data_IF_827441184443
#
_entry.id   IF_827441184443
#
_cell.length_a   1.000
_cell.length_b   1.000
_cell.length_c   1.000
_cell.angle_alpha   90.00
_cell.angle_beta   90.00
_cell.angle_gamma   90.00
#
_symmetry.space_group_name_H-M   'P 1'
#
loop_
_entity.id
_entity.type
_entity.pdbx_description
1 polymer ?
#
# COMPACT_ATOMS: atom_id res chain seq x y z
N UNK A 1 23.11 4.31 -10.21
CA UNK A 1 23.73 2.82 -10.20
C UNK A 1 22.45 2.22 -11.25
N UNK A 2 21.11 2.56 -11.53
CA UNK A 2 20.40 2.15 -12.00
C UNK A 2 20.90 2.46 -13.93
N UNK A 3 20.65 4.14 -13.72
CA UNK A 3 20.84 4.69 -14.84
C UNK A 3 22.30 4.65 -15.23
N UNK A 4 23.50 3.94 -14.95
CA UNK A 4 25.03 3.75 -15.20
C UNK A 4 24.81 2.24 -15.72
N UNK A 5 24.40 1.26 -15.11
CA UNK A 5 24.05 -0.29 -15.47
C UNK A 5 23.19 -0.50 -16.87
N UNK A 6 22.26 0.43 -17.29
CA UNK A 6 21.68 0.75 -18.06
C UNK A 6 22.85 1.53 -19.24
N UNK A 7 23.41 2.74 -19.05
CA UNK A 7 24.17 2.85 -19.77
C UNK A 7 25.20 2.21 -20.31
N UNK A 8 25.69 1.37 -19.18
CA UNK A 8 26.85 0.31 -19.54
C UNK A 8 26.51 -0.98 -19.84
N UNK A 9 25.04 -1.46 -20.06
CA UNK A 9 25.28 -2.40 -20.83
C UNK A 9 24.89 -1.87 -22.28
N UNK A 10 24.00 -1.03 -22.62
CA UNK A 10 24.05 -0.05 -23.91
C UNK A 10 25.27 0.25 -24.54
N UNK A 11 25.90 1.15 -24.22
CA UNK A 11 27.79 1.12 -24.73
C UNK A 11 28.81 0.36 -24.03
N UNK A 12 28.85 -0.38 -23.60
CA UNK A 12 29.70 -1.66 -23.93
C UNK A 12 29.30 -2.67 -24.06
N UNK A 13 28.36 -2.92 -23.75
CA UNK A 13 27.79 -4.89 -23.63
C UNK A 13 27.03 -4.98 -25.04
N UNK A 14 26.79 -3.93 -25.78
CA UNK A 14 25.37 -3.96 -27.26
C UNK A 14 26.68 -3.99 -28.07
N UNK A 15 27.44 -3.00 -28.09
CA UNK A 15 28.20 -2.80 -29.35
C UNK A 15 29.46 -4.12 -29.81
N UNK A 16 30.33 -4.61 -28.65
CA UNK A 16 31.17 -5.48 -29.29
C UNK A 16 30.66 -6.83 -29.50
N UNK A 17 28.88 -7.22 -29.49
CA UNK A 17 28.28 -8.28 -30.08
C UNK A 17 28.01 -7.59 -31.04
N UNK A 18 27.09 -6.39 -31.66
CA UNK A 18 26.85 -6.15 -32.76
C UNK A 18 27.63 -6.12 -33.55
N UNK A 19 29.15 -5.88 -33.18
CA UNK A 19 30.07 -5.89 -34.59
C UNK A 19 30.78 -7.29 -34.52
N UNK A 20 30.87 -7.99 -33.46
CA UNK A 20 31.56 -9.46 -33.78
C UNK A 20 31.54 -10.31 -35.16
N UNK A 21 32.71 -10.46 -34.98
CA UNK A 21 33.59 -11.11 -36.47
C UNK A 21 33.66 -12.25 -36.28
N UNK A 22 33.10 -13.03 -34.54
CA UNK A 22 33.68 -14.36 -34.46
C UNK A 22 32.21 -16.02 -34.99
N UNK A 23 31.29 -14.47 -35.23
CA UNK A 23 30.09 -15.18 -35.40
C UNK A 23 29.61 -15.24 -36.86
N UNK A 24 29.68 -15.85 -37.68
CA UNK A 24 29.73 -15.95 -39.46
C UNK A 24 28.31 -15.51 -39.70
N UNK A 25 26.70 -16.01 -38.72
CA UNK A 25 25.61 -15.18 -39.19
C UNK A 25 25.30 -14.15 -38.64
N UNK A 26 25.51 -12.72 -39.68
CA UNK A 26 24.68 -11.69 -39.00
C UNK A 26 23.41 -11.58 -38.16
N UNK A 27 22.63 -12.15 -39.05
CA UNK A 27 21.15 -12.14 -37.77
C UNK A 27 21.09 -13.17 -36.76
N UNK A 28 22.11 -14.25 -36.17
CA UNK A 28 22.02 -14.18 -35.00
C UNK A 28 22.97 -13.20 -33.97
N UNK A 29 23.67 -12.82 -34.73
CA UNK A 29 24.56 -11.86 -33.85
C UNK A 29 23.44 -10.53 -33.24
N UNK A 30 23.52 -10.14 -34.16
CA UNK A 30 22.34 -8.75 -34.33
C UNK A 30 21.29 -9.08 -33.14
N UNK A 31 20.79 -10.67 -33.01
CA UNK A 31 19.38 -11.07 -32.27
C UNK A 31 20.15 -11.29 -30.69
N UNK A 32 21.26 -11.73 -31.01
CA UNK A 32 22.44 -11.48 -29.76
C UNK A 32 22.04 -10.52 -28.78
N UNK A 33 22.47 -9.45 -29.92
CA UNK A 33 22.93 -8.00 -29.25
C UNK A 33 21.72 -7.28 -28.50
N UNK A 34 20.23 -7.87 -29.29
CA UNK A 34 19.23 -7.20 -29.09
C UNK A 34 18.94 -7.57 -28.05
N UNK A 35 18.98 -9.13 -27.83
CA UNK A 35 18.17 -10.06 -26.54
C UNK A 35 19.58 -9.29 -25.22
N UNK A 36 20.28 -9.47 -25.27
CA UNK A 36 21.40 -8.67 -24.37
C UNK A 36 20.83 -7.57 -23.66
N UNK A 37 20.66 -6.52 -25.01
CA UNK A 37 20.47 -5.50 -24.70
C UNK A 37 18.90 -5.35 -23.95
N UNK A 38 17.81 -5.67 -24.19
CA UNK A 38 16.91 -5.81 -23.60
C UNK A 38 17.01 -6.25 -22.15
N UNK A 39 17.23 -7.81 -22.17
CA UNK A 39 17.73 -8.36 -20.85
C UNK A 39 17.95 -7.41 -19.68
N UNK A 40 19.64 -6.61 -20.32
CA UNK A 40 20.08 -5.70 -19.35
C UNK A 40 19.28 -4.69 -18.93
N UNK A 41 18.62 -4.20 -19.85
CA UNK A 41 17.09 -3.18 -19.06
C UNK A 41 16.42 -3.82 -18.27
N UNK A 42 15.97 -4.99 -17.89
CA UNK A 42 15.10 -5.28 -17.09
C UNK A 42 15.09 -5.46 -15.67
N UNK A 43 16.84 -5.62 -15.32
CA UNK A 43 17.26 -5.71 -13.69
C UNK A 43 16.93 -4.43 -13.90
N UNK A 44 17.33 -3.00 -13.84
CA UNK A 44 17.53 -1.60 -13.97
C UNK A 44 16.01 -1.65 -13.69
N UNK A 45 15.18 -1.82 -14.64
CA UNK A 45 13.32 -1.22 -14.73
C UNK A 45 13.23 -1.85 -13.45
N UNK A 46 13.48 -3.18 -13.33
CA UNK A 46 12.73 -3.46 -11.66
C UNK A 46 12.91 -3.24 -10.33
N UNK A 47 14.26 -2.79 -10.17
CA UNK A 47 15.12 -2.04 -9.19
C UNK A 47 14.70 -0.92 -9.13
N UNK A 48 13.99 0.10 -10.17
CA UNK A 48 13.71 1.37 -10.24
C UNK A 48 11.93 1.39 -10.11
N UNK A 49 11.37 0.19 -10.30
CA UNK A 49 10.00 -0.41 -9.65
C UNK A 49 9.88 -0.50 -8.23
N UNK A 50 10.90 -1.14 -7.88
CA UNK A 50 10.98 -1.76 -6.48
C UNK A 50 11.22 -0.76 -5.67
N UNK A 51 12.08 0.54 -6.07
CA UNK A 51 12.14 1.23 -4.64
C UNK A 51 11.68 2.68 -5.44
N UNK A 52 10.85 2.57 -6.22
CA UNK A 52 9.94 3.94 -6.58
C UNK A 52 9.13 4.12 -5.59
N UNK A 53 8.51 3.19 -4.34
CA UNK A 53 7.47 3.53 -3.33
C UNK A 53 8.51 4.55 -1.99
N UNK A 54 9.61 4.48 -2.15
CA UNK A 54 10.74 5.20 -1.40
C UNK A 54 10.27 6.50 -1.26
N UNK A 55 9.82 7.34 0.12
CA UNK A 55 9.98 8.82 -0.07
C UNK A 55 11.04 9.44 0.25
N UNK A 56 11.83 10.16 -0.31
CA UNK A 56 13.17 10.94 -0.36
C UNK A 56 12.69 11.76 0.96
N UNK A 57 11.98 12.85 0.91
CA UNK A 57 11.38 13.89 1.84
C UNK A 57 9.23 13.98 1.61
N UNK A 58 9.18 14.28 2.89
CA UNK A 58 8.00 14.50 3.20
C UNK A 58 7.60 15.84 3.86
N UNK A 59 6.49 16.70 3.45
CA UNK A 59 6.47 17.69 3.57
C UNK A 59 4.67 17.91 4.21
N UNK A 60 4.99 18.40 5.30
CA UNK A 60 3.54 18.91 6.29
C UNK A 60 3.13 20.34 5.84
N UNK A 61 1.95 20.39 5.52
CA UNK A 61 1.65 21.90 5.70
C UNK A 61 0.84 22.39 6.78
N UNK A 62 1.96 22.82 8.00
CA UNK A 62 1.66 23.57 8.75
C UNK A 62 1.21 24.54 8.96
N UNK A 63 0.16 25.18 9.71
CA UNK A 63 -0.48 26.25 10.18
C UNK A 63 0.31 27.18 10.58
N UNK A 64 0.42 28.71 10.69
CA UNK A 64 0.88 30.03 11.03
C UNK A 64 1.53 29.62 12.14
N UNK A 65 0.97 29.66 13.27
CA UNK A 65 1.01 29.49 14.91
C UNK A 65 1.21 28.37 14.96
N UNK A 66 1.93 26.87 14.53
CA UNK A 66 2.34 25.90 14.87
C UNK A 66 4.02 25.83 13.85
N UNK A 67 4.31 26.92 13.68
CA UNK A 67 5.80 27.31 13.19
C UNK A 67 6.55 27.81 13.82
N UNK A 68 5.81 28.41 14.85
CA UNK A 68 6.71 29.21 15.93
C UNK A 68 7.62 28.72 16.80
N UNK A 69 6.98 27.11 17.15
CA UNK A 69 8.14 26.63 18.61
C UNK A 69 7.97 25.10 18.24
N UNK A 70 8.68 24.86 18.29
CA UNK A 70 8.68 22.86 18.93
C UNK A 70 7.47 22.26 19.52
N UNK A 71 7.18 23.16 20.49
CA UNK A 71 6.37 22.91 21.07
C UNK A 71 4.58 23.16 20.92
N UNK A 72 4.83 24.19 20.05
CA UNK A 72 3.08 24.04 19.13
C UNK A 72 2.99 23.28 17.73
N UNK A 73 4.37 23.00 17.38
CA UNK A 73 4.14 22.18 16.30
C UNK A 73 4.01 20.68 16.64
N UNK A 74 4.81 20.04 18.30
CA UNK A 74 4.07 18.59 18.35
C UNK A 74 2.66 18.86 19.04
N UNK A 75 2.52 20.02 19.62
CA UNK A 75 0.92 20.25 19.80
C UNK A 75 0.00 20.00 18.94
N UNK A 76 0.22 20.52 17.41
CA UNK A 76 -0.33 20.59 16.12
C UNK A 76 -0.66 19.02 15.64
N UNK A 77 0.28 18.53 16.10
CA UNK A 77 0.54 17.15 15.65
C UNK A 77 0.06 15.70 16.40
N UNK A 78 -0.10 16.22 17.66
CA UNK A 78 -1.28 15.94 18.58
C UNK A 78 -2.78 16.06 18.09
N UNK A 79 -2.96 17.05 18.27
CA UNK A 79 -4.15 18.09 17.85
C UNK A 79 -5.25 17.08 16.52
N UNK A 80 -3.88 16.91 15.80
CA UNK A 80 -4.23 15.98 14.47
C UNK A 80 -5.24 14.64 14.78
N UNK A 81 -4.46 14.13 15.81
CA UNK A 81 -5.53 12.84 16.35
C UNK A 81 -6.39 12.77 17.40
N UNK A 82 -6.57 14.07 18.06
CA UNK A 82 -7.53 14.49 18.76
C UNK A 82 -8.80 14.89 18.00
N UNK A 83 -8.82 15.77 16.91
CA UNK A 83 -9.73 16.59 16.03
C UNK A 83 -9.39 16.13 14.55
N UNK A 84 -9.88 14.91 14.17
CA UNK A 84 -9.82 13.84 13.06
C UNK A 84 -10.84 15.25 12.46
N UNK A 85 -11.75 15.66 11.92
CA UNK A 85 -12.70 16.23 11.09
C UNK A 85 -11.95 18.05 11.20
N UNK A 86 -11.33 18.25 11.88
CA UNK A 86 -10.96 19.71 12.02
C UNK A 86 -9.30 19.75 11.14
N UNK A 87 -8.94 18.66 10.85
CA UNK A 87 -7.40 18.32 10.78
C UNK A 87 -7.30 17.74 9.39
N UNK A 88 -8.37 17.46 8.70
CA UNK A 88 -8.86 16.76 7.70
C UNK A 88 -7.88 17.34 6.68
N UNK A 89 -8.36 18.68 6.27
CA UNK A 89 -7.62 19.64 4.96
C UNK A 89 -6.34 19.62 5.31
N UNK A 90 -5.52 19.12 6.26
CA UNK A 90 -4.31 19.29 6.46
C UNK A 90 -3.63 18.39 4.90
N UNK A 91 -2.66 19.13 4.36
CA UNK A 91 -1.91 18.49 2.66
C UNK A 91 -0.72 18.11 2.97
N UNK A 92 -0.40 16.80 3.03
CA UNK A 92 1.29 16.12 2.68
C UNK A 92 1.47 15.80 1.38
N UNK A 93 2.81 16.15 1.32
CA UNK A 93 3.27 16.25 -0.10
C UNK A 93 4.44 14.86 0.14
N UNK A 94 4.39 14.35 -0.76
CA UNK A 94 5.58 13.02 -0.86
C UNK A 94 6.73 13.34 -1.87
N UNK A 95 7.87 13.81 -1.61
CA UNK A 95 8.77 13.54 -2.53
C UNK A 95 9.56 12.13 -2.90
N UNK A 96 9.47 11.97 -4.15
CA UNK A 96 9.41 10.41 -4.55
C UNK A 96 10.52 10.62 -5.41
N UNK A 97 12.11 9.81 -5.41
CA UNK A 97 13.12 9.88 -6.69
C UNK A 97 12.20 8.75 -7.69
N UNK A 98 12.64 9.02 -8.79
CA UNK A 98 12.65 8.44 -10.24
C UNK A 98 13.78 7.80 -10.63
N UNK A 99 13.57 6.96 -11.05
CA UNK A 99 15.15 6.60 -12.29
C UNK A 99 15.50 7.56 -12.91
N UNK A 100 15.21 8.48 -13.06
CA UNK A 100 15.77 9.90 -13.07
C UNK A 100 15.57 10.76 -12.23
N UNK A 101 17.10 11.59 -12.04
CA UNK A 101 16.86 11.99 -11.17
C UNK A 101 16.01 13.60 -10.91
N UNK A 102 15.03 13.51 -11.08
CA UNK A 102 13.55 14.32 -11.11
C UNK A 102 12.95 14.52 -9.95
N UNK A 103 12.88 15.11 -9.08
CA UNK A 103 11.60 14.83 -7.95
C UNK A 103 10.48 14.79 -8.20
N UNK A 104 9.99 14.30 -7.79
CA UNK A 104 8.24 14.18 -8.41
C UNK A 104 7.43 14.36 -7.09
N UNK A 105 6.69 15.23 -7.11
CA UNK A 105 5.60 15.60 -5.88
C UNK A 105 4.53 15.12 -6.28
N UNK A 106 3.91 14.34 -5.07
CA UNK A 106 2.56 13.74 -4.82
C UNK A 106 1.57 14.93 -3.15
N UNK A 107 1.26 15.42 -3.62
CA UNK A 107 0.14 16.05 -2.56
C UNK A 107 -1.08 15.10 -2.24
N UNK A 108 -1.36 15.16 -1.36
CA UNK A 108 -2.76 14.66 -0.98
C UNK A 108 -2.81 15.17 0.62
N UNK A 109 -4.31 14.94 1.11
CA UNK A 109 -4.89 15.27 1.89
C UNK A 109 -4.62 14.00 2.99
N UNK A 110 -4.48 14.75 4.83
CA UNK A 110 -4.50 13.73 5.35
C UNK A 110 -5.22 12.25 5.54
N UNK A 111 -6.71 13.13 5.16
CA UNK A 111 -8.15 12.21 5.34
C UNK A 111 -7.94 11.08 4.06
N UNK A 112 -7.17 11.10 3.00
CA UNK A 112 -7.18 10.46 2.06
C UNK A 112 -6.18 9.46 2.33
N UNK A 113 -5.27 9.79 3.21
CA UNK A 113 -4.13 8.65 3.74
C UNK A 113 -4.16 7.55 3.88
N UNK A 114 -4.19 5.65 3.83
CA UNK A 114 -4.35 4.97 4.70
C UNK A 114 -3.08 4.38 4.65
N UNK A 115 -3.08 3.41 5.88
CA UNK A 115 -2.03 2.73 6.17
C UNK A 115 -2.17 1.06 5.49
N UNK A 116 -1.14 0.94 5.00
CA UNK A 116 -0.76 -0.83 4.88
C UNK A 116 -0.55 -1.79 5.76
N UNK A 117 -1.24 -2.29 6.15
CA UNK A 117 -0.62 -3.66 7.23
C UNK A 117 0.89 -4.20 6.69
N UNK A 118 1.77 -4.34 7.36
CA UNK A 118 2.81 -4.87 7.02
C UNK A 118 2.91 -6.28 6.99
N UNK A 119 3.72 -6.82 5.67
CA UNK A 119 3.86 -7.60 5.20
C UNK A 119 4.98 -8.35 4.30
N UNK A 120 5.54 -9.56 4.94
CA UNK A 120 7.26 -9.69 4.38
C UNK A 120 8.00 -9.27 3.47
N UNK A 121 6.82 -9.22 2.33
CA UNK A 121 7.23 -8.53 0.74
C UNK A 121 6.61 -7.82 0.36
N UNK A 122 5.65 -6.61 1.35
CA UNK A 122 5.74 -5.47 0.60
C UNK A 122 6.48 -4.36 0.78
N UNK A 123 6.72 -3.52 0.49
CA UNK A 123 7.60 -2.23 0.56
C UNK A 123 7.00 -1.13 0.85
N UNK A 124 5.84 -0.86 0.99
CA UNK A 124 5.16 0.16 1.22
C UNK A 124 4.03 0.23 2.23
N UNK A 125 4.55 1.32 3.21
CA UNK A 125 3.59 1.17 4.50
C UNK A 125 2.43 2.48 4.52
N UNK A 126 2.52 3.52 3.25
CA UNK A 126 0.93 4.27 2.97
C UNK A 126 0.85 3.78 1.80
N UNK A 127 -0.99 4.17 1.81
CA UNK A 127 -0.99 4.21 0.31
C UNK A 127 -1.94 5.42 0.26
N UNK A 128 -2.19 6.09 -1.16
CA UNK A 128 -3.52 7.07 -1.39
C UNK A 128 -4.78 5.80 -2.07
N UNK A 129 -5.73 5.72 -1.71
CA UNK A 129 -6.52 4.82 -2.18
C UNK A 129 -7.06 5.49 -3.36
N UNK A 130 -7.18 4.23 -4.72
CA UNK A 130 -7.83 4.71 -5.50
C UNK A 130 -9.36 4.65 -5.79
N UNK A 131 -10.23 5.34 -6.34
CA UNK A 131 -10.94 5.39 -7.04
C UNK A 131 -11.57 3.82 -8.25
N UNK A 132 -12.81 3.09 -7.49
CA UNK A 132 -13.37 2.31 -8.56
C UNK A 132 -12.82 2.62 -9.60
N UNK A 133 -13.73 3.78 -9.99
CA UNK A 133 -13.55 4.58 -11.25
C UNK A 133 -12.34 4.11 -11.82
N UNK A 134 -11.41 4.77 -11.04
CA UNK A 134 -9.95 4.81 -11.56
C UNK A 134 -9.69 3.30 -12.19
N UNK A 135 -9.67 2.72 -11.67
CA UNK A 135 -9.56 1.25 -11.76
C UNK A 135 -10.08 0.89 -12.96
N UNK A 136 -11.81 0.83 -12.69
CA UNK A 136 -12.54 0.31 -14.21
C UNK A 136 -12.03 1.00 -15.32
N UNK A 137 -11.49 2.38 -15.34
CA UNK A 137 -10.32 3.09 -16.77
C UNK A 137 -9.05 2.33 -17.15
N UNK A 138 -8.94 1.74 -16.06
CA UNK A 138 -7.35 1.20 -16.05
C UNK A 138 -7.43 -0.20 -16.74
N UNK A 139 -8.50 -0.76 -16.68
CA UNK A 139 -8.19 -1.75 -16.90
C UNK A 139 -9.05 -2.37 -18.80
N UNK A 140 -10.02 -0.76 -19.00
CA UNK A 140 -10.37 -0.69 -20.24
C UNK A 140 -9.16 -0.54 -20.79
N UNK A 141 -8.07 -0.29 -20.52
CA UNK A 141 -6.34 0.33 -21.29
C UNK A 141 -5.80 -0.99 -22.04
N UNK A 142 -5.16 -1.19 -23.34
CA UNK A 142 -4.24 -2.02 -23.57
C UNK A 142 -3.04 -1.42 -22.42
N UNK A 143 -2.66 -2.95 -22.68
CA UNK A 143 -1.36 -2.93 -21.87
C UNK A 143 -0.21 -1.99 -22.30
N UNK A 144 -0.03 -1.94 -23.66
CA UNK A 144 1.27 -0.54 -23.91
C UNK A 144 1.10 0.86 -23.13
N UNK A 145 -0.60 1.00 -23.32
CA UNK A 145 -0.96 2.53 -22.93
C UNK A 145 -1.04 2.18 -21.61
N UNK A 146 -0.76 0.99 -20.71
CA UNK A 146 -1.05 1.15 -18.87
C UNK A 146 0.49 1.06 -19.00
N UNK A 147 1.69 0.45 -19.69
CA UNK A 147 2.84 0.78 -19.48
C UNK A 147 3.36 1.95 -19.40
N UNK A 148 2.96 3.11 -20.34
CA UNK A 148 3.54 4.14 -20.75
C UNK A 148 2.98 5.04 -19.47
N UNK A 149 1.48 4.92 -18.63
CA UNK A 149 1.25 5.94 -17.99
C UNK A 149 1.60 5.38 -16.61
N UNK A 150 2.01 4.27 -16.45
CA UNK A 150 2.84 3.76 -15.16
C UNK A 150 3.92 4.71 -14.71
N UNK A 151 4.59 5.06 -16.18
CA UNK A 151 5.77 5.98 -16.14
C UNK A 151 5.69 7.11 -15.75
N UNK A 152 4.61 7.90 -15.85
CA UNK A 152 3.98 9.53 -16.01
C UNK A 152 2.84 9.68 -14.55
N UNK A 153 2.17 8.45 -14.62
CA UNK A 153 1.41 9.00 -13.03
C UNK A 153 1.93 8.81 -11.51
N UNK A 154 1.75 9.46 -10.92
CA UNK A 154 1.94 9.96 -9.67
C UNK A 154 1.64 8.44 -8.68
N UNK A 155 2.81 8.25 -8.18
CA UNK A 155 2.82 6.99 -7.50
C UNK A 155 1.54 6.94 -6.13
N UNK A 156 1.12 6.03 -5.89
CA UNK A 156 0.11 5.61 -4.51
C UNK A 156 0.26 5.23 -3.52
N UNK A 157 1.31 4.76 -3.76
CA UNK A 157 2.18 3.74 -2.63
C UNK A 157 3.72 4.45 -1.87
N UNK A 158 2.99 5.01 -1.07
CA UNK A 158 4.90 5.67 -0.51
C UNK A 158 5.53 4.22 0.87
N UNK A 159 6.50 4.67 1.00
CA UNK A 159 7.30 4.08 2.01
C UNK A 159 8.08 5.02 2.81
N UNK A 160 7.78 5.45 4.00
CA UNK A 160 8.58 6.61 4.64
C UNK A 160 8.74 5.77 6.03
N UNK A 161 10.14 5.66 6.17
CA UNK A 161 10.64 5.04 7.65
C UNK A 161 10.10 6.09 9.02
N UNK A 162 9.71 5.18 9.15
CA UNK A 162 9.53 5.58 10.79
C UNK A 162 10.64 5.10 12.12
N UNK A 163 9.81 5.97 13.14
CA UNK A 163 11.17 6.28 14.02
C UNK A 163 11.82 7.73 14.00
N UNK A 164 12.04 8.24 15.44
CA UNK A 164 12.69 9.39 15.93
C UNK A 164 14.17 9.35 14.93
N UNK A 165 15.41 8.35 15.14
CA UNK A 165 16.29 8.53 14.56
C UNK A 165 16.38 9.07 12.94
N UNK A 166 15.39 8.50 12.23
CA UNK A 166 15.02 9.52 10.89
C UNK A 166 14.75 11.15 10.95
N UNK A 167 14.31 11.30 12.30
CA UNK A 167 13.19 12.40 11.96
C UNK A 167 14.29 13.72 13.04
N UNK A 168 15.56 13.28 13.65
CA UNK A 168 16.55 13.66 14.04
C UNK A 168 17.20 14.75 13.59
N UNK A 169 17.28 14.66 12.05
CA UNK A 169 18.12 15.00 10.97
C UNK A 169 17.60 16.57 10.66
N UNK A 170 16.17 16.50 10.92
CA UNK A 170 14.79 17.52 10.20
C UNK A 170 14.30 18.38 11.50
N UNK A 171 15.49 18.51 12.51
CA UNK A 171 14.63 18.86 13.60
C UNK A 171 13.43 18.64 14.25
N UNK A 172 12.74 18.04 13.83
CA UNK A 172 11.36 17.76 14.53
C UNK A 172 10.74 16.44 14.16
N UNK A 173 11.86 16.06 15.18
CA UNK A 173 11.51 14.70 16.07
C UNK A 173 9.92 14.05 16.52
N UNK A 174 9.37 13.32 16.01
CA UNK A 174 8.40 12.76 16.63
C UNK A 174 6.99 12.84 15.55
N UNK A 175 6.74 14.18 15.21
CA UNK A 175 5.95 14.83 14.30
C UNK A 175 5.41 13.76 13.81
N UNK A 176 6.30 13.03 12.54
CA UNK A 176 5.84 12.09 11.79
C UNK A 176 5.49 10.88 12.61
N UNK A 177 5.82 10.35 13.79
CA UNK A 177 4.99 9.22 14.56
C UNK A 177 3.84 9.77 14.55
N UNK A 178 3.14 11.01 15.13
CA UNK A 178 1.81 11.27 15.29
C UNK A 178 1.11 11.13 14.24
N UNK A 179 1.74 11.83 13.10
CA UNK A 179 1.20 11.57 11.98
C UNK A 179 0.69 10.19 11.24
N UNK A 180 1.58 9.31 11.49
CA UNK A 180 1.43 8.23 11.27
C UNK A 180 0.55 7.82 12.04
N UNK A 181 0.74 7.69 13.03
CA UNK A 181 0.00 7.30 14.36
C UNK A 181 -1.98 7.27 13.89
N UNK A 182 -2.17 8.42 13.38
CA UNK A 182 -3.31 9.34 12.22
C UNK A 182 -3.47 8.30 11.48
N UNK A 183 -2.67 8.65 10.47
CA UNK A 183 -3.13 7.69 9.16
C UNK A 183 -3.67 6.16 9.69
N UNK A 184 -2.89 5.24 10.48
CA UNK A 184 -3.24 4.05 11.09
C UNK A 184 -4.24 4.01 11.70
N UNK A 185 -4.68 4.52 12.48
CA UNK A 185 -6.24 4.55 13.45
C UNK A 185 -7.47 4.95 12.43
N UNK A 186 -7.01 6.35 11.63
CA UNK A 186 -8.01 6.30 10.62
C UNK A 186 -8.61 4.71 9.70
N UNK A 187 -7.44 4.20 9.64
CA UNK A 187 -7.21 2.88 8.41
C UNK A 187 -8.19 1.79 9.45
N UNK A 188 -7.70 1.51 10.38
CA UNK A 188 -8.44 0.66 11.26
C UNK A 188 -10.10 1.29 11.63
N UNK A 189 -9.97 2.15 12.00
CA UNK A 189 -11.58 2.76 12.00
C UNK A 189 -12.44 2.72 10.75
N UNK A 190 -12.21 2.66 9.65
CA UNK A 190 -12.91 2.70 8.34
C UNK A 190 -12.61 1.27 7.86
N UNK A 191 -11.78 0.02 8.61
CA UNK A 191 -11.75 -1.50 7.75
C UNK A 191 -13.15 -1.67 9.23
N UNK A 192 -13.11 -1.20 10.66
CA UNK A 192 -14.07 -1.91 11.17
C UNK A 192 -15.60 -0.96 11.29
N UNK A 193 -15.52 0.24 10.47
CA UNK A 193 -16.93 0.41 10.12
C UNK A 193 -17.02 0.06 8.72
N UNK A 194 -16.64 -0.53 7.66
CA UNK A 194 -16.88 -1.57 6.84
C UNK A 194 -17.04 -2.95 7.36
N UNK A 195 -16.45 -3.53 8.33
CA UNK A 195 -16.79 -4.65 8.42
C UNK A 195 -17.99 -5.08 9.49
N UNK A 196 -18.58 -3.88 10.32
CA UNK A 196 -19.91 -3.85 11.13
C UNK A 196 -21.05 -3.74 9.89
N UNK A 197 -20.78 -2.72 8.72
CA UNK A 197 -21.56 -2.69 7.11
C UNK A 197 -21.82 -4.32 6.49
N UNK A 198 -20.77 -4.80 6.88
CA UNK A 198 -21.50 -5.79 5.96
C UNK A 198 -21.69 -7.28 6.73
N UNK A 199 -21.52 -7.12 8.15
CA UNK A 199 -22.22 -7.61 9.20
C UNK A 199 -23.54 -7.44 9.39
N UNK A 200 -23.91 -6.49 9.01
CA UNK A 200 -25.32 -5.96 8.91
C UNK A 200 -26.23 -6.07 7.60
N UNK A 201 -25.15 -5.72 6.91
CA UNK A 201 -25.90 -6.46 5.77
C UNK A 201 -26.43 -8.19 5.37
N UNK A 202 -25.53 -8.80 6.03
CA UNK A 202 -25.60 -10.08 6.37
C UNK A 202 -27.00 -10.36 6.84
N UNK A 203 -27.90 -10.25 6.24
CA UNK A 203 -29.41 -10.89 6.56
C UNK A 203 -29.19 -12.54 7.65
N UNK A 204 -30.12 -12.32 9.09
CA UNK A 204 -29.42 -13.42 9.80
C UNK A 204 -29.93 -14.47 8.72
N UNK A 205 -29.16 -15.63 8.32
CA UNK A 205 -29.60 -16.68 7.82
C UNK A 205 -30.57 -17.44 9.03
N UNK A 206 -31.75 -17.28 9.62
CA UNK A 206 -32.19 -18.35 10.14
C UNK A 206 -32.26 -20.09 9.97
N UNK A 207 -31.38 -20.37 10.37
CA UNK A 207 -30.83 -21.65 10.26
C UNK A 207 -32.26 -22.48 10.98
N UNK A 208 -33.47 -22.64 10.32
CA UNK A 208 -34.04 -23.44 10.82
C UNK A 208 -33.67 -24.85 11.34
N UNK A 209 -33.26 -25.22 12.64
CA UNK A 209 -33.16 -26.26 13.66
C UNK A 209 -34.05 -27.08 12.63
N UNK A 210 -33.99 -27.60 12.22
CA UNK A 210 -34.82 -29.16 11.83
C UNK A 210 -35.13 -29.83 13.39
N UNK A 211 -35.66 -29.61 13.89
CA UNK A 211 -36.30 -30.65 14.55
C UNK A 211 -36.54 -31.89 14.65
N UNK A 212 -35.55 -32.65 14.90
CA UNK A 212 -36.23 -34.20 14.85
C UNK A 212 -37.07 -34.43 15.31
N UNK A 213 -38.32 -35.08 14.86
CA UNK A 213 -39.45 -35.33 15.85
C UNK A 213 -39.13 -36.40 17.18
N UNK A 214 -38.83 -36.01 18.30
CA UNK A 214 -38.44 -37.10 19.64
C UNK A 214 -39.31 -38.22 19.33
N UNK A 215 -38.66 -39.42 18.68
CA UNK A 215 -39.04 -40.28 18.99
C UNK A 215 -39.69 -40.82 20.82
N UNK A 216 -40.71 -40.55 20.90
CA UNK A 216 -41.07 -40.77 22.44
C UNK A 216 -40.79 -42.17 22.84
N UNK A 217 -39.50 -42.21 23.16
CA UNK A 217 -39.34 -43.36 24.59
C UNK A 217 -40.06 -43.27 25.66
N UNK A 218 -41.12 -43.31 25.88
CA UNK A 218 -42.22 -43.86 26.99
C UNK A 218 -41.64 -44.59 27.74
N UNK A 219 -40.70 -44.80 28.73
CA UNK A 219 -40.41 -45.74 29.84
C UNK A 219 -42.07 -46.17 30.82
N UNK A 220 -42.17 -47.49 29.73
CA UNK A 220 -43.10 -47.93 30.75
C UNK A 220 -42.93 -48.28 32.39
N UNK A 221 -43.47 -47.20 32.50
CA UNK A 221 -43.32 -47.52 34.59
C UNK A 221 -44.38 -48.71 35.06
N UNK A 222 -43.95 -49.84 34.96
CA UNK A 222 -44.29 -50.81 36.02
C UNK A 222 -44.98 -50.13 37.40
N UNK A 223 -46.34 -49.96 37.21
CA UNK A 223 -46.95 -49.92 38.37
C UNK A 223 -46.96 -51.59 39.33
N UNK A 224 -46.56 -51.43 40.16
CA UNK A 224 -46.94 -52.46 41.13
C UNK A 224 -47.54 -52.20 42.41
N UNK A 225 -48.77 -52.93 42.18
CA UNK A 225 -49.72 -52.35 43.47
C UNK A 225 -49.46 -52.81 44.83
N UNK A 226 -48.95 -51.73 45.95
CA UNK A 226 -49.01 -52.63 46.94
C UNK A 226 -50.37 -52.59 47.67
N UNK A 227 -50.81 -53.47 48.15
CA UNK A 227 -52.33 -53.35 49.23
C UNK A 227 -51.73 -52.56 50.30
N UNK A 228 -52.68 -51.88 50.18
CA UNK A 228 -52.97 -51.49 51.70
C UNK A 228 -54.02 -52.44 52.56
N UNK A 229 -53.05 -52.78 53.64
CA UNK A 229 -53.68 -52.97 54.75
C UNK A 229 -53.74 -52.53 55.93
N UNK A 230 -55.10 -52.21 56.79
CA UNK A 230 -55.08 -51.87 58.38
C UNK A 230 -54.13 -51.97 59.12
#
# INVERSE_FOLDING_TARGET
>A
MALLQFGTTLVFGVPPLWNNENQPDPNLRKFQAVIVGVLGTIPTLTLAYVTAPFAHQVFLQIPEYARRSRQDLMHFARTLNLNPKGTANTKIEFVTLRIFPFRKHTTAFLHELRALPPMKMRLANIELPKTEEWAKRQRAKGIFKRMAEVVKEPRFKFYVKEGRMYTMKTGVPGVWEEVAKRIQEQTVSEKEAAEKLKIGARRPVVVRKITRPEVGNERIKRQTSRAVRR
#
